data_IF_681934687663
#
_entry.id   IF_681934687663
#
_cell.length_a   1.000
_cell.length_b   1.000
_cell.length_c   1.000
_cell.angle_alpha   90.00
_cell.angle_beta   90.00
_cell.angle_gamma   90.00
#
_symmetry.space_group_name_H-M   'P 1'
#
loop_
_entity.id
_entity.type
_entity.pdbx_description
1 polymer ?
#
# COMPACT_ATOMS: atom_id res chain seq x y z
N UNK A 1 24.49 -10.38 -25.48
CA UNK A 1 23.62 -10.28 -23.81
C UNK A 1 21.93 -9.42 -23.83
N UNK A 2 21.03 -10.27 -23.51
CA UNK A 2 19.49 -10.13 -23.22
C UNK A 2 19.83 -9.50 -22.26
N UNK A 3 18.95 -8.33 -21.45
CA UNK A 3 18.61 -7.32 -20.56
C UNK A 3 17.12 -7.53 -20.39
N UNK A 4 16.76 -7.91 -19.39
CA UNK A 4 15.28 -7.60 -19.02
C UNK A 4 14.90 -6.98 -17.75
N UNK A 5 14.23 -6.01 -17.80
CA UNK A 5 14.13 -4.97 -16.38
C UNK A 5 12.69 -5.18 -16.38
N UNK A 6 12.82 -5.46 -14.92
CA UNK A 6 11.23 -6.13 -14.29
C UNK A 6 11.28 -4.83 -13.20
N UNK A 7 10.25 -4.40 -13.09
CA UNK A 7 9.53 -3.19 -12.65
C UNK A 7 8.45 -4.04 -11.48
N UNK A 8 8.67 -4.40 -10.02
CA UNK A 8 7.77 -4.48 -9.50
C UNK A 8 6.73 -3.44 -8.66
N UNK A 9 5.43 -3.51 -8.11
CA UNK A 9 4.86 -2.75 -7.12
C UNK A 9 3.80 -3.48 -6.23
N UNK A 10 4.42 -3.30 -4.93
CA UNK A 10 3.26 -3.86 -4.16
C UNK A 10 2.65 -2.49 -3.49
N UNK A 11 1.35 -2.68 -3.52
CA UNK A 11 0.41 -1.54 -2.57
C UNK A 11 -0.33 -2.25 -1.37
N UNK A 12 -0.39 -1.62 -0.63
CA UNK A 12 -1.26 -1.76 0.99
C UNK A 12 -2.01 -0.65 1.21
N UNK A 13 -2.94 -0.73 1.20
CA UNK A 13 -3.87 0.42 1.86
C UNK A 13 -5.04 -0.12 2.94
N UNK A 14 -4.77 1.22 4.04
CA UNK A 14 -5.54 0.79 4.95
C UNK A 14 -6.08 2.26 5.85
N UNK A 15 -7.45 2.05 6.71
CA UNK A 15 -7.70 2.95 7.10
C UNK A 15 -7.73 2.68 8.64
N UNK A 16 -7.69 4.07 8.89
CA UNK A 16 -8.15 4.28 10.72
C UNK A 16 -8.54 5.16 11.23
N UNK A 17 -9.49 4.65 11.83
CA UNK A 17 -10.35 5.91 12.48
C UNK A 17 -10.17 6.22 13.86
N UNK A 18 -9.80 7.07 14.10
CA UNK A 18 -9.35 7.87 15.74
C UNK A 18 -9.72 9.11 16.43
N UNK A 19 -9.97 9.20 17.74
CA UNK A 19 -10.83 9.98 18.25
C UNK A 19 -9.48 10.82 18.76
N UNK A 20 -9.60 11.92 18.13
CA UNK A 20 -8.53 13.28 19.20
C UNK A 20 -9.26 13.78 20.52
N UNK A 21 -8.28 13.80 21.45
CA UNK A 21 -8.71 15.08 21.90
C UNK A 21 -7.27 15.77 22.66
N UNK A 22 -7.34 16.77 22.50
CA UNK A 22 -5.92 17.92 22.78
C UNK A 22 -6.64 19.09 23.49
N UNK A 23 -5.52 19.16 24.75
CA UNK A 23 -5.76 20.77 25.62
C UNK A 23 -5.59 21.75 24.76
N UNK A 24 -6.40 22.52 25.34
CA UNK A 24 -6.01 23.83 24.69
C UNK A 24 -5.89 25.09 25.70
N UNK A 25 -4.80 25.88 25.09
CA UNK A 25 -3.75 26.81 25.84
C UNK A 25 -5.09 27.05 27.18
N UNK A 26 -4.72 27.73 27.86
CA UNK A 26 -5.58 28.67 29.11
C UNK A 26 -6.09 30.13 28.27
N UNK A 27 -7.01 30.25 28.70
CA UNK A 27 -7.82 31.52 28.11
C UNK A 27 -8.23 31.34 26.55
N UNK A 28 -8.35 30.31 25.95
CA UNK A 28 -8.72 30.27 24.56
C UNK A 28 -10.09 29.77 25.26
N UNK A 29 -11.53 30.05 24.68
CA UNK A 29 -12.83 30.17 24.17
C UNK A 29 -13.31 30.35 22.96
N UNK A 30 -14.22 29.69 22.56
CA UNK A 30 -14.65 29.78 21.02
C UNK A 30 -15.13 28.62 20.38
N UNK A 31 -15.13 28.81 18.77
CA UNK A 31 -15.75 27.35 18.35
C UNK A 31 -14.42 27.27 17.24
N UNK A 32 -14.24 25.95 16.65
CA UNK A 32 -13.34 25.68 15.82
C UNK A 32 -13.63 25.99 14.14
N UNK A 33 -12.91 27.12 13.69
CA UNK A 33 -13.53 27.44 12.33
C UNK A 33 -13.35 26.25 11.63
N UNK A 34 -11.78 26.12 11.25
CA UNK A 34 -11.51 25.17 10.41
C UNK A 34 -10.27 24.05 11.04
N UNK A 35 -10.17 23.02 10.51
CA UNK A 35 -9.11 21.68 10.96
C UNK A 35 -8.82 21.06 9.69
N UNK A 36 -7.22 21.93 9.53
CA UNK A 36 -6.25 21.46 8.34
C UNK A 36 -5.73 20.19 8.95
N UNK A 37 -5.37 19.10 7.98
CA UNK A 37 -4.35 18.20 7.83
C UNK A 37 -3.16 18.45 6.93
N UNK A 38 -2.17 18.35 8.02
CA UNK A 38 -0.88 18.35 6.61
C UNK A 38 -0.06 16.80 6.51
N UNK A 39 -0.28 16.38 5.33
CA UNK A 39 0.55 14.94 5.42
C UNK A 39 1.11 14.40 6.26
N UNK A 40 1.07 13.42 7.03
CA UNK A 40 1.59 12.64 8.00
C UNK A 40 3.39 13.33 7.73
N UNK A 41 3.72 13.68 8.60
CA UNK A 41 5.14 13.46 8.64
C UNK A 41 5.76 11.67 8.45
N UNK A 42 6.86 12.06 7.16
CA UNK A 42 7.47 10.71 7.14
C UNK A 42 8.78 10.67 8.15
N UNK A 43 8.36 10.64 9.15
CA UNK A 43 9.37 10.16 9.72
C UNK A 43 9.67 8.72 9.90
N UNK A 44 9.79 8.47 8.54
CA UNK A 44 10.84 7.06 8.15
C UNK A 44 12.00 6.51 9.02
N UNK A 45 12.48 7.45 10.09
CA UNK A 45 13.22 7.26 11.31
C UNK A 45 12.61 6.29 11.77
N UNK A 46 11.43 5.69 12.13
CA UNK A 46 11.27 4.32 12.27
C UNK A 46 10.96 3.40 11.40
N UNK A 47 11.14 3.28 10.10
CA UNK A 47 10.71 2.49 9.18
C UNK A 47 11.85 0.90 9.07
N UNK A 48 10.90 -0.09 9.58
CA UNK A 48 11.61 -1.22 9.25
C UNK A 48 11.06 -2.14 8.04
N UNK A 49 11.89 -2.63 7.57
CA UNK A 49 12.07 -3.62 6.38
C UNK A 49 12.80 -4.36 7.05
N UNK A 50 12.22 -5.54 7.37
CA UNK A 50 12.77 -7.15 7.43
C UNK A 50 12.47 -7.95 6.63
N UNK A 51 13.07 -9.05 5.73
CA UNK A 51 12.68 -10.39 5.67
C UNK A 51 11.64 -11.26 6.24
N UNK A 52 10.36 -11.70 5.77
CA UNK A 52 9.53 -12.52 6.70
C UNK A 52 10.58 -14.07 6.72
N UNK A 53 10.66 -14.64 7.83
CA UNK A 53 11.37 -16.18 8.00
C UNK A 53 10.28 -16.91 7.21
N UNK A 54 11.24 -17.86 6.22
CA UNK A 54 10.02 -18.77 6.49
C UNK A 54 9.29 -18.57 4.89
N UNK A 55 9.23 -17.58 4.76
CA UNK A 55 8.08 -16.82 3.54
C UNK A 55 9.12 -16.33 2.35
N UNK A 56 9.72 -16.80 1.34
CA UNK A 56 10.52 -16.24 0.40
C UNK A 56 9.51 -15.07 -0.35
N UNK A 57 10.40 -13.88 -0.51
CA UNK A 57 9.91 -13.10 -1.46
C UNK A 57 9.01 -11.47 -0.57
N UNK A 58 9.05 -12.34 1.02
CA UNK A 58 8.01 -11.58 1.67
C UNK A 58 8.83 -10.51 2.69
N UNK A 59 8.78 -9.52 2.75
CA UNK A 59 9.44 -8.64 4.12
C UNK A 59 7.99 -8.13 4.98
N UNK A 60 8.44 -7.98 6.53
CA UNK A 60 7.51 -7.56 7.33
C UNK A 60 8.28 -5.80 6.94
N UNK A 61 6.94 -4.75 7.01
CA UNK A 61 7.32 -3.35 7.22
C UNK A 61 6.55 -3.04 8.21
N UNK A 62 7.26 -1.82 9.24
CA UNK A 62 6.86 -1.75 10.43
C UNK A 62 7.10 -0.16 10.48
N UNK A 63 6.46 0.63 10.74
CA UNK A 63 6.52 2.67 10.63
C UNK A 63 5.58 3.13 11.63
N UNK A 64 5.71 4.28 12.29
CA UNK A 64 4.75 5.02 12.80
C UNK A 64 4.76 5.91 12.33
N UNK A 65 2.98 6.46 11.79
CA UNK A 65 2.92 7.44 11.12
C UNK A 65 2.35 8.42 12.48
N UNK A 66 3.12 9.47 12.19
CA UNK A 66 2.39 10.87 12.84
C UNK A 66 1.94 11.77 12.21
N UNK A 67 0.05 12.09 12.08
CA UNK A 67 -0.05 13.28 11.33
C UNK A 67 -0.37 14.48 12.20
N UNK A 68 0.26 15.63 11.89
CA UNK A 68 0.07 17.18 12.61
C UNK A 68 -1.34 17.77 12.11
N UNK A 69 -1.97 18.62 12.69
CA UNK A 69 -3.05 19.24 12.07
C UNK A 69 -3.06 20.77 12.99
N UNK A 70 -3.50 21.46 11.94
CA UNK A 70 -3.79 22.92 12.74
C UNK A 70 -5.01 23.20 12.64
N UNK A 71 -5.63 23.23 14.05
CA UNK A 71 -7.32 23.95 14.36
C UNK A 71 -7.17 25.51 13.80
N UNK A 72 -7.75 26.24 13.29
CA UNK A 72 -7.74 28.11 13.75
C UNK A 72 -9.35 27.95 14.64
N UNK A 73 -9.17 28.52 15.50
CA UNK A 73 -10.40 28.44 16.79
C UNK A 73 -10.57 30.18 16.62
N UNK A 74 -11.98 30.34 16.78
CA UNK A 74 -12.64 32.00 16.82
C UNK A 74 -13.17 31.96 17.79
N UNK A 75 -12.98 33.08 18.46
CA UNK A 75 -13.43 33.74 19.91
C UNK A 75 -14.52 34.21 19.77
N UNK A 76 -15.75 34.73 20.55
CA UNK A 76 -16.97 35.72 20.51
C UNK A 76 -16.16 36.99 20.37
N UNK A 77 -15.22 37.73 20.36
CA UNK A 77 -14.82 38.79 20.17
C UNK A 77 -14.41 39.29 18.82
N UNK A 78 -14.04 37.76 17.69
CA UNK A 78 -13.34 38.13 16.65
C UNK A 78 -12.31 38.03 16.51
N UNK A 79 -11.67 37.55 17.86
CA UNK A 79 -10.34 36.83 17.68
C UNK A 79 -9.71 35.68 17.17
N UNK A 80 -8.52 35.49 16.15
CA UNK A 80 -8.48 33.76 15.82
C UNK A 80 -7.14 34.06 16.56
N UNK A 81 -7.44 32.27 16.55
CA UNK A 81 -6.14 31.73 16.86
C UNK A 81 -5.93 30.22 16.49
N UNK A 82 -4.30 29.68 16.41
CA UNK A 82 -4.22 28.99 15.93
C UNK A 82 -3.60 27.82 17.07
N UNK A 83 -4.20 26.46 16.58
CA UNK A 83 -3.58 25.61 17.47
C UNK A 83 -2.84 24.33 16.87
N UNK A 84 -1.60 24.52 17.07
CA UNK A 84 -0.72 23.04 16.60
C UNK A 84 -1.17 21.38 17.06
N UNK A 85 -1.10 20.83 16.71
CA UNK A 85 -1.25 19.50 17.46
C UNK A 85 -0.38 18.29 16.07
N UNK A 86 -0.90 16.83 17.00
CA UNK A 86 -0.81 16.20 16.08
C UNK A 86 -2.15 14.95 16.49
N UNK A 87 -2.42 13.96 15.70
CA UNK A 87 -3.80 13.03 16.08
C UNK A 87 -2.49 11.46 16.73
N UNK A 88 -3.15 11.23 17.45
CA UNK A 88 -2.60 9.69 17.92
C UNK A 88 -1.74 8.73 17.06
N UNK A 89 -0.74 8.68 17.56
CA UNK A 89 0.24 8.05 16.88
C UNK A 89 -0.40 6.90 16.45
N UNK A 90 -0.18 6.70 14.47
CA UNK A 90 -0.87 5.31 14.22
C UNK A 90 0.31 4.34 13.88
N UNK A 91 0.40 3.04 14.77
CA UNK A 91 1.80 2.26 14.39
C UNK A 91 1.40 0.75 12.94
N UNK A 92 2.04 1.08 12.11
CA UNK A 92 1.50 0.34 11.07
C UNK A 92 2.82 -1.14 11.12
N UNK A 93 2.61 -2.35 10.71
CA UNK A 93 2.70 -3.33 10.98
C UNK A 93 2.21 -4.03 9.65
N UNK A 94 2.87 -4.37 8.59
CA UNK A 94 1.97 -5.43 7.11
C UNK A 94 3.31 -6.35 6.64
N UNK A 95 2.79 -7.19 5.96
CA UNK A 95 3.79 -7.78 5.92
C UNK A 95 3.81 -7.10 3.69
N UNK A 96 4.61 -7.31 3.19
CA UNK A 96 4.36 -6.94 1.54
C UNK A 96 5.40 -7.58 0.77
N UNK A 97 5.03 -8.05 -0.42
CA UNK A 97 5.97 -9.07 -1.41
C UNK A 97 6.88 -7.72 -1.75
N UNK A 98 8.36 -8.37 -1.62
CA UNK A 98 9.55 -7.82 -1.69
C UNK A 98 10.62 -8.94 -2.58
N UNK A 99 10.28 -9.80 -3.88
CA UNK A 99 10.82 -10.83 -4.09
C UNK A 99 12.28 -10.59 -4.46
N UNK A 100 12.73 -9.83 -4.27
CA UNK A 100 14.38 -9.42 -4.83
C UNK A 100 15.36 -8.70 -3.52
N UNK A 101 14.43 -8.61 -2.76
CA UNK A 101 15.11 -7.16 -1.67
C UNK A 101 16.36 -7.93 -1.32
N UNK A 102 17.49 -6.87 -1.80
CA UNK A 102 18.99 -7.13 -1.75
C UNK A 102 19.02 -7.24 -0.04
N UNK A 103 20.32 -7.80 0.36
CA UNK A 103 20.30 -7.35 1.88
C UNK A 103 20.92 -6.13 1.96
N UNK A 104 21.41 -5.08 1.00
CA UNK A 104 21.93 -3.88 1.56
C UNK A 104 21.28 -2.65 0.91
N UNK A 105 19.97 -2.93 0.22
CA UNK A 105 19.05 -1.10 -0.24
C UNK A 105 17.90 -2.14 -0.06
N UNK A 106 17.24 -1.08 0.51
CA UNK A 106 15.56 -0.61 1.34
C UNK A 106 14.61 -0.47 -0.23
N UNK A 107 14.01 -1.12 -0.75
CA UNK A 107 13.01 -0.77 -2.14
C UNK A 107 12.54 0.39 -1.93
N UNK A 108 12.04 0.90 -3.09
CA UNK A 108 11.48 2.52 -2.70
C UNK A 108 10.22 2.54 -2.20
N UNK A 109 10.12 2.79 -0.86
CA UNK A 109 8.76 2.94 0.04
C UNK A 109 8.33 4.19 -0.03
N UNK A 110 7.27 4.25 -0.53
CA UNK A 110 6.40 5.98 -0.23
C UNK A 110 4.86 5.25 0.65
N UNK A 111 4.84 6.32 1.62
CA UNK A 111 3.83 6.06 2.50
C UNK A 111 2.67 7.52 2.20
N UNK A 112 1.77 7.54 1.54
CA UNK A 112 0.76 8.48 1.58
C UNK A 112 -0.28 8.23 2.73
N UNK A 113 -0.66 9.44 2.80
CA UNK A 113 -1.97 9.76 4.17
C UNK A 113 -2.89 10.37 3.85
N UNK A 114 -3.91 10.25 4.20
CA UNK A 114 -5.09 11.89 3.62
C UNK A 114 -6.27 11.47 4.81
N UNK A 115 -6.53 12.28 5.27
CA UNK A 115 -6.98 12.48 6.87
C UNK A 115 -8.67 13.18 5.90
N UNK A 116 -9.76 12.91 6.90
CA UNK A 116 -10.98 13.23 6.94
C UNK A 116 -11.71 13.31 8.08
N UNK A 117 -12.37 14.07 8.49
CA UNK A 117 -13.07 14.76 9.63
C UNK A 117 -14.48 13.74 9.58
N UNK A 118 -14.75 13.06 10.58
CA UNK A 118 -15.55 12.02 10.82
C UNK A 118 -16.93 12.83 11.49
N UNK A 119 -16.34 13.68 12.26
CA UNK A 119 -17.61 14.42 13.20
C UNK A 119 -16.86 15.67 13.15
N UNK A 120 -18.29 16.99 12.95
CA UNK A 120 -17.61 18.52 13.41
C UNK A 120 -16.60 18.39 14.79
N UNK A 121 -15.79 18.86 14.60
CA UNK A 121 -14.75 19.18 16.00
C UNK A 121 -15.57 20.05 16.83
N UNK A 122 -15.40 20.09 17.85
CA UNK A 122 -16.19 20.50 19.67
C UNK A 122 -15.33 21.07 20.47
N UNK A 123 -15.20 21.86 21.25
CA UNK A 123 -14.33 21.99 22.57
C UNK A 123 -15.35 22.13 23.80
N UNK A 124 -14.92 20.90 24.37
CA UNK A 124 -15.70 20.40 25.34
C UNK A 124 -14.84 20.35 26.67
N UNK A 125 -15.07 20.83 28.09
CA UNK A 125 -14.04 20.65 29.01
C UNK A 125 -12.49 21.03 28.59
N UNK A 126 -12.36 22.10 28.06
CA UNK A 126 -11.36 22.61 27.58
C UNK A 126 -10.21 21.69 27.11
N UNK A 127 -10.80 21.07 26.41
CA UNK A 127 -10.54 20.15 25.25
C UNK A 127 -10.93 20.31 24.17
N UNK A 128 -10.08 20.29 22.59
CA UNK A 128 -10.49 20.03 21.63
C UNK A 128 -10.83 18.30 21.25
N UNK A 129 -12.18 18.55 20.89
CA UNK A 129 -12.35 17.02 20.61
C UNK A 129 -12.85 16.85 18.84
N UNK A 130 -12.38 15.72 17.99
CA UNK A 130 -13.05 15.32 16.87
C UNK A 130 -12.87 13.86 16.19
N UNK A 131 -13.54 13.32 15.46
CA UNK A 131 -13.29 12.36 15.06
C UNK A 131 -12.82 12.18 14.10
N UNK A 132 -11.34 11.52 13.23
CA UNK A 132 -10.53 11.47 12.12
C UNK A 132 -10.66 9.91 11.63
N UNK A 133 -10.56 9.81 10.40
CA UNK A 133 -10.48 9.03 9.74
C UNK A 133 -9.21 9.35 8.68
N UNK A 134 -8.31 8.39 9.31
CA UNK A 134 -6.76 8.34 8.30
C UNK A 134 -6.44 7.38 7.18
N UNK A 135 -6.46 7.51 6.22
CA UNK A 135 -6.55 6.81 5.23
C UNK A 135 -5.32 6.92 4.50
N UNK A 136 -4.41 5.38 4.86
CA UNK A 136 -2.86 5.07 4.21
C UNK A 136 -2.77 4.14 2.95
N UNK A 137 -2.19 4.52 1.83
CA UNK A 137 -1.21 4.14 0.77
C UNK A 137 0.20 3.77 1.22
N UNK A 138 0.48 2.60 0.96
CA UNK A 138 1.84 2.13 1.35
C UNK A 138 1.72 1.47 -0.52
N UNK A 139 3.11 2.09 -1.28
CA UNK A 139 3.47 1.69 -2.54
C UNK A 139 5.00 1.32 -1.91
N UNK A 140 5.13 0.19 -1.99
CA UNK A 140 6.61 -0.63 -2.16
C UNK A 140 6.94 -0.62 -4.01
N UNK A 141 8.11 -0.17 -4.44
CA UNK A 141 8.50 -0.28 -5.82
C UNK A 141 10.04 -0.67 -5.55
N UNK A 142 10.26 -1.64 -7.03
CA UNK A 142 11.84 -1.57 -6.92
C UNK A 142 12.10 -2.34 -8.46
N UNK A 143 12.92 -1.89 -9.03
CA UNK A 143 13.59 -2.20 -10.39
C UNK A 143 14.92 -3.44 -10.60
N UNK A 144 14.27 -4.16 -10.96
CA UNK A 144 15.59 -5.67 -10.77
C UNK A 144 15.53 -5.49 -12.50
N UNK A 145 16.88 -5.47 -12.60
CA UNK A 145 17.75 -6.12 -13.83
C UNK A 145 18.14 -7.59 -13.39
N UNK A 146 17.20 -8.26 -14.70
CA UNK A 146 17.71 -9.77 -15.16
C UNK A 146 19.00 -9.70 -16.04
N UNK A 147 19.79 -10.01 -15.39
CA UNK A 147 21.15 -10.01 -16.84
C UNK A 147 20.63 -11.79 -17.09
N UNK A 148 20.21 -12.03 -17.87
CA UNK A 148 19.89 -13.36 -18.53
C UNK A 148 21.02 -13.93 -19.65
N UNK A 149 22.08 -14.77 -19.43
CA UNK A 149 23.46 -15.48 -20.16
C UNK A 149 22.77 -15.73 -21.21
N UNK A 150 23.46 -15.44 -22.69
CA UNK A 150 23.03 -15.72 -23.81
C UNK A 150 23.10 -17.20 -24.08
N UNK A 151 23.93 -17.42 -23.03
CA UNK A 151 23.70 -19.01 -23.22
C UNK A 151 22.44 -19.79 -22.53
N UNK A 152 21.64 -19.06 -22.03
CA UNK A 152 20.44 -19.48 -21.14
C UNK A 152 19.46 -19.38 -22.45
N UNK A 153 19.34 -18.30 -23.63
CA UNK A 153 18.73 -17.95 -24.76
C UNK A 153 19.07 -19.05 -25.80
N UNK A 154 19.20 -20.44 -25.51
CA UNK A 154 19.95 -21.33 -26.67
C UNK A 154 18.79 -20.98 -27.96
N UNK A 155 18.99 -20.10 -29.06
CA UNK A 155 18.87 -19.91 -29.94
C UNK A 155 18.38 -21.57 -31.38
N UNK A 156 19.33 -22.54 -30.41
CA UNK A 156 19.19 -23.74 -31.18
C UNK A 156 18.13 -24.75 -30.71
N UNK A 157 17.89 -23.84 -29.39
CA UNK A 157 15.99 -25.06 -29.16
C UNK A 157 15.28 -24.38 -29.49
N UNK A 158 15.01 -22.85 -30.10
CA UNK A 158 13.89 -22.12 -30.38
C UNK A 158 13.69 -22.58 -31.73
N UNK A 159 14.52 -22.81 -32.95
CA UNK A 159 14.57 -23.64 -33.96
C UNK A 159 14.75 -25.29 -34.12
N UNK A 160 14.78 -25.88 -32.75
CA UNK A 160 15.06 -27.31 -33.12
C UNK A 160 13.42 -27.53 -34.01
N UNK A 161 13.51 -28.69 -34.72
CA UNK A 161 12.72 -29.05 -35.25
C UNK A 161 11.88 -30.29 -34.32
N UNK A 162 11.78 -30.16 -33.12
CA UNK A 162 11.63 -31.29 -32.51
C UNK A 162 10.66 -30.35 -31.43
N UNK A 163 11.31 -29.44 -31.11
CA UNK A 163 9.79 -28.33 -30.53
C UNK A 163 9.61 -27.46 -31.62
N UNK A 164 9.52 -26.98 -32.84
CA UNK A 164 8.44 -27.04 -33.50
C UNK A 164 7.48 -27.45 -33.66
N UNK A 165 7.70 -29.15 -34.30
CA UNK A 165 6.79 -30.34 -33.75
C UNK A 165 5.61 -30.48 -33.14
N UNK A 166 6.40 -30.37 -31.92
CA UNK A 166 5.73 -29.85 -30.57
C UNK A 166 4.60 -29.23 -30.18
N UNK A 167 5.16 -27.91 -30.55
CA UNK A 167 4.37 -26.55 -30.64
C UNK A 167 3.30 -26.98 -32.23
N UNK A 168 3.52 -27.63 -32.77
CA UNK A 168 2.09 -27.96 -34.10
C UNK A 168 1.54 -28.61 -33.68
N UNK A 169 1.34 -29.72 -33.05
CA UNK A 169 1.21 -30.78 -32.46
C UNK A 169 0.17 -30.58 -31.13
N UNK A 170 0.72 -29.74 -30.43
CA UNK A 170 0.17 -28.55 -29.30
C UNK A 170 -0.90 -27.88 -29.42
N UNK A 171 -0.81 -27.43 -31.12
CA UNK A 171 -1.71 -26.16 -31.45
C UNK A 171 -2.92 -27.24 -32.22
N UNK A 172 -2.44 -28.37 -32.82
CA UNK A 172 -3.58 -28.95 -33.50
C UNK A 172 -4.42 -29.97 -32.35
N UNK A 173 -3.89 -30.41 -31.33
CA UNK A 173 -4.21 -30.85 -30.06
C UNK A 173 -5.57 -29.89 -29.23
N UNK A 174 -5.17 -28.64 -29.07
CA UNK A 174 -5.83 -27.32 -29.10
C UNK A 174 -7.13 -27.22 -29.34
N UNK A 175 -7.05 -27.20 -31.07
CA UNK A 175 -7.81 -27.34 -31.79
C UNK A 175 -9.24 -27.94 -32.23
N UNK A 176 -8.46 -28.96 -32.04
CA UNK A 176 -9.40 -30.27 -31.93
C UNK A 176 -10.38 -30.42 -30.42
N UNK A 177 -11.69 -30.18 -30.66
CA UNK A 177 -12.42 -30.88 -29.11
C UNK A 177 -12.08 -31.78 -29.01
N UNK A 178 -12.41 -32.69 -29.65
CA UNK A 178 -12.13 -34.74 -29.67
C UNK A 178 -10.52 -35.09 -28.53
N UNK A 179 -10.01 -34.17 -29.21
CA UNK A 179 -8.50 -34.27 -28.67
C UNK A 179 -8.32 -33.37 -27.36
N UNK A 180 -8.98 -32.16 -27.38
CA UNK A 180 -8.86 -31.31 -25.88
C UNK A 180 -9.83 -32.34 -24.98
N UNK A 181 -8.77 -33.03 -24.33
CA UNK A 181 -9.79 -33.47 -23.13
C UNK A 181 -9.84 -32.61 -22.01
N UNK A 182 -11.17 -31.54 -22.53
CA UNK A 182 -11.54 -30.53 -21.09
C UNK A 182 -12.24 -31.71 -20.13
N UNK A 183 -11.88 -31.36 -18.57
CA UNK A 183 -12.79 -31.91 -17.41
C UNK A 183 -14.08 -31.49 -17.60
N UNK A 184 -14.88 -32.61 -17.23
CA UNK A 184 -16.65 -32.44 -17.92
C UNK A 184 -17.21 -30.98 -16.55
N UNK A 185 -16.15 -30.58 -15.47
CA UNK A 185 -16.32 -29.52 -14.47
C UNK A 185 -15.82 -28.60 -14.93
N UNK A 186 -15.48 -28.25 -15.84
CA UNK A 186 -14.09 -26.76 -16.61
C UNK A 186 -15.21 -25.36 -16.02
N UNK A 187 -16.34 -25.73 -16.68
CA UNK A 187 -17.29 -24.83 -16.26
C UNK A 187 -18.32 -25.32 -15.29
N UNK A 188 -18.51 -24.51 -14.34
CA UNK A 188 -19.07 -24.48 -12.92
C UNK A 188 -20.41 -24.41 -14.33
N UNK A 189 -21.83 -25.13 -13.77
CA UNK A 189 -22.75 -25.56 -14.31
C UNK A 189 -23.70 -24.01 -13.29
N UNK A 190 -24.33 -23.08 -14.67
CA UNK A 190 -24.99 -22.57 -14.00
C UNK A 190 -25.67 -23.02 -12.87
N UNK A 191 -25.56 -22.24 -11.81
CA UNK A 191 -26.91 -22.00 -10.73
C UNK A 191 -28.06 -22.30 -11.02
N UNK A 192 -28.62 -23.69 -11.18
CA UNK A 192 -29.91 -23.51 -11.39
C UNK A 192 -30.92 -22.98 -10.17
N UNK A 193 -31.52 -22.19 -10.26
CA UNK A 193 -32.43 -21.65 -9.19
C UNK A 193 -33.39 -23.06 -9.09
N UNK A 194 -33.67 -23.14 -8.30
CA UNK A 194 -35.07 -24.08 -7.64
C UNK A 194 -35.42 -23.29 -6.54
#
# INVERSE_FOLDING_TARGET
>A
MSQTIFTYESIFADTFVQLVSHPLPEGISGSVSTLDFSDGVRDAENLSVKPLLGVPGFSMVEFRLQVPFKARLSSPGGDKSELDGHIPDIHVKVVIYTPLARQDALPDLKVDSRCQILVDPSIAGGLLQFAVNVNIVLRCSDKHQLNIPSSLSNKEHRDSPALQASWVEACEKFADPQRTLFPEDFFPAPRGET
#
